data_IF_597033287247
#
_entry.id   IF_597033287247
#
_cell.length_a   1.000
_cell.length_b   1.000
_cell.length_c   1.000
_cell.angle_alpha   90.00
_cell.angle_beta   90.00
_cell.angle_gamma   90.00
#
_symmetry.space_group_name_H-M   'P 1'
#
loop_
_entity.id
_entity.type
_entity.pdbx_description
1 polymer ?
#
# COMPACT_ATOMS: atom_id res chain seq x y z
N UNK A 1 -33.38 -8.84 10.56
CA UNK A 1 -32.77 -7.55 10.38
C UNK A 1 -31.29 -7.59 10.94
N UNK A 2 -31.33 -7.83 12.85
CA UNK A 2 -30.26 -8.33 13.53
C UNK A 2 -29.53 -8.77 12.99
N UNK A 3 -29.67 -10.30 12.89
CA UNK A 3 -29.00 -11.16 12.35
C UNK A 3 -28.37 -11.07 11.21
N UNK A 4 -28.47 -10.22 9.72
CA UNK A 4 -27.83 -9.98 8.73
C UNK A 4 -26.75 -8.93 8.99
N UNK A 5 -26.72 -7.93 10.11
CA UNK A 5 -25.69 -6.94 10.71
C UNK A 5 -24.88 -8.02 11.58
N UNK A 6 -25.15 -9.02 12.15
CA UNK A 6 -24.42 -9.42 13.21
C UNK A 6 -23.66 -10.47 12.34
N UNK A 7 -23.95 -11.15 11.23
CA UNK A 7 -22.84 -11.95 9.77
C UNK A 7 -22.21 -10.84 9.32
N UNK A 8 -22.17 -9.93 9.05
CA UNK A 8 -21.65 -9.22 8.42
C UNK A 8 -20.20 -8.39 9.13
N UNK A 9 -20.58 -8.21 10.44
CA UNK A 9 -19.84 -7.71 11.27
C UNK A 9 -18.80 -8.78 11.38
N UNK A 10 -19.11 -10.24 11.50
CA UNK A 10 -18.24 -10.97 11.92
C UNK A 10 -17.48 -11.72 10.66
N UNK A 11 -18.15 -11.05 9.52
CA UNK A 11 -16.96 -11.73 8.61
C UNK A 11 -16.45 -10.02 8.15
N UNK A 12 -16.37 -9.10 8.51
CA UNK A 12 -15.49 -7.90 8.35
C UNK A 12 -14.54 -8.21 9.63
N UNK A 13 -14.87 -8.40 10.66
CA UNK A 13 -13.85 -9.16 11.67
C UNK A 13 -12.94 -10.06 10.86
N UNK A 14 -13.03 -10.89 10.70
CA UNK A 14 -12.04 -12.28 9.84
C UNK A 14 -11.54 -11.80 8.83
N UNK A 15 -11.37 -10.64 7.84
CA UNK A 15 -11.18 -10.06 7.03
C UNK A 15 -9.94 -9.40 7.55
N UNK A 16 -9.81 -8.73 8.78
CA UNK A 16 -9.48 -8.02 9.27
C UNK A 16 -7.91 -8.36 10.11
N UNK A 17 -8.78 -9.62 10.66
CA UNK A 17 -7.55 -10.90 11.14
C UNK A 17 -6.82 -11.52 10.48
N UNK A 18 -7.43 -11.86 9.52
CA UNK A 18 -6.46 -12.71 8.12
C UNK A 18 -5.53 -11.66 7.39
N UNK A 19 -6.16 -10.51 7.41
CA UNK A 19 -5.28 -9.47 6.98
C UNK A 19 -4.22 -9.01 7.80
N UNK A 20 -4.48 -9.17 8.77
CA UNK A 20 -3.07 -9.38 10.11
C UNK A 20 -2.48 -9.75 10.00
N UNK A 21 -2.95 -10.79 10.29
CA UNK A 21 -1.80 -12.62 10.40
C UNK A 21 -0.96 -12.22 9.09
N UNK A 22 -1.73 -12.13 7.59
CA UNK A 22 -0.96 -11.86 6.43
C UNK A 22 0.38 -10.72 6.80
N UNK A 23 0.10 -10.06 7.36
CA UNK A 23 1.08 -8.74 6.84
C UNK A 23 2.12 -8.78 8.29
N UNK A 24 1.45 -9.59 9.10
CA UNK A 24 3.12 -9.87 10.62
C UNK A 24 3.25 -11.18 10.20
N UNK A 25 2.80 -12.41 9.17
CA UNK A 25 4.37 -13.38 8.41
C UNK A 25 4.97 -12.75 7.93
N UNK A 26 4.60 -11.72 6.97
CA UNK A 26 5.28 -10.88 5.91
C UNK A 26 6.39 -10.19 6.32
N UNK A 27 5.89 -9.27 7.36
CA UNK A 27 7.38 -8.59 8.65
C UNK A 27 8.25 -9.64 8.97
N UNK A 28 7.84 -11.05 9.58
CA UNK A 28 8.76 -11.82 10.33
C UNK A 28 9.60 -12.44 8.80
N UNK A 29 9.29 -12.42 7.25
CA UNK A 29 10.02 -13.21 6.41
C UNK A 29 10.49 -12.53 6.02
N UNK A 30 10.66 -11.01 6.14
CA UNK A 30 11.08 -9.90 5.23
C UNK A 30 12.45 -9.54 5.97
N UNK A 31 12.51 -10.05 7.05
CA UNK A 31 13.80 -9.88 8.06
C UNK A 31 14.94 -11.44 7.45
N UNK A 32 14.83 -12.31 6.38
CA UNK A 32 15.50 -12.77 6.18
C UNK A 32 15.67 -12.33 4.39
N UNK A 33 14.82 -11.95 3.92
CA UNK A 33 15.42 -11.01 1.97
C UNK A 33 13.93 -10.19 2.22
N UNK A 34 14.20 -9.21 2.35
CA UNK A 34 13.60 -8.48 2.11
C UNK A 34 13.52 -7.50 0.57
N UNK A 35 14.49 -7.80 -0.36
CA UNK A 35 14.35 -7.91 -1.54
C UNK A 35 13.80 -8.47 -2.38
N UNK A 36 13.23 -9.81 -2.01
CA UNK A 36 12.17 -10.76 -2.54
C UNK A 36 10.79 -10.21 -2.66
N UNK A 37 10.58 -9.15 -1.42
CA UNK A 37 9.09 -8.29 -1.15
C UNK A 37 8.94 -7.15 -2.13
N UNK A 38 9.66 -6.80 -2.74
CA UNK A 38 9.40 -5.54 -3.78
C UNK A 38 9.54 -6.25 -5.04
N UNK A 39 10.44 -7.12 -5.27
CA UNK A 39 10.61 -7.39 -7.04
C UNK A 39 10.26 -9.04 -6.53
N UNK A 40 9.09 -9.29 -6.30
CA UNK A 40 8.80 -11.02 -5.78
C UNK A 40 8.88 -11.65 -7.26
N UNK A 41 9.31 -12.93 -7.88
CA UNK A 41 9.84 -13.48 -8.71
C UNK A 41 8.38 -14.59 -9.34
N UNK A 42 7.56 -14.10 -8.35
CA UNK A 42 6.22 -14.92 -9.10
C UNK A 42 5.29 -14.21 -9.34
N UNK A 43 5.83 -12.14 -9.14
CA UNK A 43 4.73 -11.87 -10.62
C UNK A 43 5.72 -11.14 -11.53
N UNK A 44 4.65 -11.01 -12.51
CA UNK A 44 5.22 -10.37 -13.54
C UNK A 44 6.21 -9.07 -13.65
N UNK A 45 7.45 -8.84 -14.60
CA UNK A 45 7.57 -7.57 -14.42
C UNK A 45 6.70 -6.00 -14.58
N UNK A 46 5.41 -6.33 -15.37
CA UNK A 46 4.32 -5.50 -15.24
C UNK A 46 3.95 -4.84 -13.94
N UNK A 47 3.89 -6.30 -13.22
CA UNK A 47 2.74 -6.56 -11.63
C UNK A 47 3.70 -5.64 -11.20
N UNK A 48 5.20 -6.03 -11.03
CA UNK A 48 5.74 -5.53 -10.21
C UNK A 48 6.21 -4.04 -10.22
N UNK A 49 5.92 -3.64 -11.59
CA UNK A 49 6.11 -2.45 -11.68
C UNK A 49 4.87 -1.47 -10.68
N UNK A 50 4.18 -1.82 -10.75
CA UNK A 50 2.83 -1.33 -10.13
C UNK A 50 3.11 -1.21 -8.63
N UNK A 51 3.95 -2.32 -8.03
CA UNK A 51 4.38 -2.33 -6.53
C UNK A 51 5.00 -0.90 -5.83
N UNK A 52 4.09 -0.08 -5.01
CA UNK A 52 4.62 0.87 -3.54
C UNK A 52 4.98 -0.06 -2.39
N UNK A 53 6.20 0.27 -2.35
CA UNK A 53 6.97 -0.33 -1.03
C UNK A 53 6.39 -1.85 -1.04
N UNK A 54 6.86 -2.64 -1.70
CA UNK A 54 6.53 -4.40 -1.80
C UNK A 54 4.78 -4.75 -1.44
N UNK A 55 3.91 -3.72 -1.84
CA UNK A 55 2.54 -4.26 -2.00
C UNK A 55 1.66 -2.73 -2.99
N UNK A 56 0.40 -3.03 -2.42
CA UNK A 56 -0.64 -1.56 -3.69
C UNK A 56 -0.47 -0.38 -3.09
N UNK A 57 -0.45 0.47 -3.13
CA UNK A 57 -0.53 1.82 -2.89
C UNK A 57 -2.04 2.21 -1.80
N UNK A 58 -1.83 2.40 -0.23
CA UNK A 58 -3.14 2.50 0.21
C UNK A 58 -3.99 3.42 -0.28
N UNK A 59 -3.98 4.44 -0.65
CA UNK A 59 -4.88 5.43 -1.17
C UNK A 59 -5.76 4.58 -2.51
N UNK A 60 -5.37 3.11 -2.65
CA UNK A 60 -6.58 2.73 -3.99
C UNK A 60 -7.46 2.16 -3.59
N UNK A 61 -7.23 2.31 -2.23
CA UNK A 61 -8.60 0.96 -1.74
C UNK A 61 -9.61 2.21 -1.47
N UNK A 62 -9.20 3.86 -1.40
CA UNK A 62 -10.28 5.01 -1.09
C UNK A 62 -10.60 5.78 -2.49
N UNK A 63 -9.74 5.08 -3.74
CA UNK A 63 -10.19 5.26 -4.52
C UNK A 63 -11.33 4.80 -5.28
N UNK A 64 -10.83 3.07 -5.11
CA UNK A 64 -11.81 2.38 -5.62
C UNK A 64 -13.24 2.57 -4.75
N UNK A 65 -13.49 2.84 -3.42
CA UNK A 65 -14.49 3.26 -2.94
C UNK A 65 -15.52 4.38 -3.15
N UNK A 66 -14.80 5.64 -4.15
CA UNK A 66 -15.08 6.66 -4.65
C UNK A 66 -15.68 6.34 -5.90
N UNK A 67 -14.73 5.74 -6.61
CA UNK A 67 -15.26 4.85 -8.02
C UNK A 67 -16.23 4.24 -7.80
N UNK A 68 -17.13 3.36 -7.26
CA UNK A 68 -17.71 2.20 -6.66
C UNK A 68 -18.93 2.99 -6.64
N UNK A 69 -18.75 4.66 -5.49
CA UNK A 69 -20.12 5.31 -5.37
C UNK A 69 -20.34 6.20 -7.07
N UNK A 70 -19.13 6.58 -7.71
CA UNK A 70 -19.78 7.31 -8.74
C UNK A 70 -20.51 6.61 -9.41
N UNK A 71 -20.08 5.15 -9.70
CA UNK A 71 -20.76 4.27 -10.66
C UNK A 71 -22.39 4.06 -10.28
N UNK A 72 -22.53 3.76 -9.06
CA UNK A 72 -23.61 4.06 -8.22
C UNK A 72 -24.98 5.25 -9.10
N UNK A 73 -24.35 6.62 -8.91
CA UNK A 73 -24.81 7.50 -9.22
C UNK A 73 -25.57 7.69 -10.50
N UNK A 74 -24.08 6.82 -11.46
CA UNK A 74 -24.77 7.45 -12.70
C UNK A 74 -25.70 7.10 -13.29
N UNK A 75 -26.11 5.44 -12.56
CA UNK A 75 -26.89 4.72 -13.04
C UNK A 75 -28.34 5.23 -12.48
N UNK A 76 -27.99 5.24 -11.16
CA UNK A 76 -29.39 6.10 -10.44
C UNK A 76 -29.88 7.76 -11.16
N UNK A 77 -28.97 8.33 -11.41
CA UNK A 77 -29.36 9.19 -12.50
C UNK A 77 -29.95 9.33 -13.50
N UNK A 78 -29.37 7.94 -14.81
CA UNK A 78 -30.03 7.98 -15.31
C UNK A 78 -31.47 7.17 -16.09
N UNK A 79 -31.69 6.25 -14.25
CA UNK A 79 -33.26 6.16 -14.18
C UNK A 79 -34.01 7.27 -13.58
N UNK A 80 -33.24 8.23 -13.19
CA UNK A 80 -34.04 9.24 -12.48
C UNK A 80 -34.69 10.16 -13.61
N UNK A 81 -33.42 10.45 -14.84
CA UNK A 81 -33.91 10.97 -15.64
C UNK A 81 -35.02 10.18 -16.89
N UNK A 82 -34.81 8.80 -16.85
CA UNK A 82 -35.88 8.47 -17.74
C UNK A 82 -37.44 7.99 -17.10
N UNK A 83 -37.80 9.26 -15.99
CA UNK A 83 -38.48 8.81 -15.35
C UNK A 83 -38.98 7.59 -14.55
N UNK A 84 -38.66 6.56 -14.77
CA UNK A 84 -38.61 5.40 -14.10
C UNK A 84 -38.55 4.82 -12.87
N UNK A 85 -37.80 6.10 -12.17
CA UNK A 85 -37.69 5.79 -10.92
C UNK A 85 -39.06 5.72 -9.78
N UNK A 86 -39.59 4.76 -8.86
CA UNK A 86 -40.30 4.94 -8.01
C UNK A 86 -39.39 5.75 -6.67
N UNK A 87 -40.30 6.69 -6.55
CA UNK A 87 -40.23 7.18 -5.24
C UNK A 87 -39.11 7.53 -4.27
N UNK A 88 -38.36 8.36 -4.12
CA UNK A 88 -37.52 8.50 -2.77
C UNK A 88 -36.02 7.89 -3.32
N UNK A 89 -34.86 7.68 -4.58
CA UNK A 89 -33.87 7.27 -4.91
C UNK A 89 -32.78 8.23 -3.77
N UNK A 90 -32.46 7.62 -2.96
CA UNK A 90 -30.97 8.60 -2.36
C UNK A 90 -29.78 8.04 -3.55
N UNK A 91 -29.19 9.24 -4.20
CA UNK A 91 -28.42 9.52 -5.49
C UNK A 91 -27.16 8.87 -5.48
N UNK A 92 -26.83 8.48 -4.01
CA UNK A 92 -24.96 7.98 -3.82
C UNK A 92 -25.47 6.99 -2.44
N UNK A 93 -24.63 6.06 -2.83
CA UNK A 93 -24.31 5.08 -1.36
C UNK A 93 -23.77 6.09 0.27
N UNK A 94 -23.24 6.87 0.13
CA UNK A 94 -22.22 7.44 0.80
C UNK A 94 -23.06 8.85 0.90
N UNK A 95 -23.44 8.92 2.33
CA UNK A 95 -24.35 10.23 2.35
C UNK A 95 -22.82 11.39 2.43
N UNK A 96 -23.53 13.24 2.48
CA UNK A 96 -22.10 13.93 2.78
C UNK A 96 -21.66 13.54 4.29
N UNK A 97 -22.46 13.04 5.11
CA UNK A 97 -21.52 12.69 6.45
C UNK A 97 -20.71 11.59 6.73
N UNK A 98 -20.91 10.37 5.40
CA UNK A 98 -20.35 9.22 5.85
C UNK A 98 -18.89 9.60 4.80
N UNK A 99 -18.90 11.09 3.53
CA UNK A 99 -17.68 11.19 2.74
C UNK A 99 -16.72 11.94 3.88
N UNK A 100 -17.13 12.71 4.25
CA UNK A 100 -16.06 14.06 5.12
C UNK A 100 -14.99 12.76 6.03
N UNK A 101 -15.43 11.78 6.97
CA UNK A 101 -14.13 11.07 7.47
C UNK A 101 -13.77 10.07 6.38
N UNK A 102 -13.97 9.49 5.31
CA UNK A 102 -13.77 9.26 4.13
C UNK A 102 -12.28 9.80 3.63
N UNK A 103 -12.65 11.40 3.19
CA UNK A 103 -11.41 12.47 3.02
C UNK A 103 -10.80 12.83 4.04
N UNK A 104 -10.89 12.90 5.04
CA UNK A 104 -10.02 12.77 6.23
C UNK A 104 -8.99 11.94 6.24
N UNK A 105 -9.33 10.27 5.82
CA UNK A 105 -8.83 8.96 5.62
C UNK A 105 -8.02 9.12 4.85
N UNK A 106 -8.05 9.88 3.79
CA UNK A 106 -7.47 9.89 2.60
C UNK A 106 -6.46 10.89 2.75
N UNK A 107 -7.03 12.32 3.11
CA UNK A 107 -5.33 13.30 3.50
C UNK A 107 -4.47 12.25 4.39
N UNK A 108 -4.88 11.78 5.43
CA UNK A 108 -4.14 11.24 6.18
C UNK A 108 -2.94 10.17 5.71
N UNK A 109 -3.82 9.25 4.68
CA UNK A 109 -2.93 8.04 3.85
C UNK A 109 -2.19 8.80 3.13
N UNK A 110 -2.54 10.05 2.37
CA UNK A 110 -1.51 10.44 1.27
C UNK A 110 -0.48 10.95 2.07
N UNK A 111 -0.20 12.14 3.34
CA UNK A 111 0.46 12.13 3.46
C UNK A 111 1.21 11.45 4.44
N UNK A 112 1.04 10.06 4.68
CA UNK A 112 1.87 9.25 5.22
C UNK A 112 2.61 7.88 3.79
N UNK A 113 1.74 7.98 3.01
CA UNK A 113 2.46 7.68 1.83
C UNK A 113 3.36 8.59 1.50
N UNK A 114 3.34 9.44 1.10
CA UNK A 114 4.79 10.68 0.55
C UNK A 114 5.56 10.83 1.63
N UNK A 115 5.74 10.26 2.71
CA UNK A 115 6.29 10.50 4.31
C UNK A 115 7.59 8.94 3.74
N UNK A 116 6.39 7.94 3.74
CA UNK A 116 7.46 6.65 3.36
C UNK A 116 7.95 6.42 2.22
N UNK A 117 7.33 7.26 0.67
CA UNK A 117 8.16 7.08 -0.35
C UNK A 117 9.00 8.28 -0.07
N UNK A 118 9.28 9.36 0.50
CA UNK A 118 10.55 10.20 0.92
C UNK A 118 11.62 9.15 1.59
N UNK A 119 11.22 8.34 2.53
CA UNK A 119 12.15 7.94 2.85
C UNK A 119 13.07 6.53 2.44
N UNK A 120 11.92 5.84 1.60
CA UNK A 120 12.67 5.39 0.54
C UNK A 120 13.51 5.55 -0.55
N UNK A 121 13.46 7.11 -1.15
CA UNK A 121 14.00 7.49 -2.12
C UNK A 121 15.63 8.07 -1.74
N UNK A 122 15.40 8.62 0.07
CA UNK A 122 16.65 8.89 0.80
C UNK A 122 17.36 7.64 1.15
N UNK A 123 16.98 6.29 1.14
CA UNK A 123 17.58 5.02 1.16
C UNK A 123 18.45 4.41 0.18
N UNK A 124 17.38 4.81 -0.93
CA UNK A 124 18.62 4.75 -2.29
C UNK A 124 19.24 5.47 -2.98
N UNK A 125 18.96 6.40 -2.71
CA UNK A 125 20.18 7.47 -3.04
C UNK A 125 21.19 7.30 -2.13
N UNK A 126 21.42 6.99 -0.86
CA UNK A 126 22.64 6.48 0.29
C UNK A 126 23.16 5.40 0.04
N UNK A 127 22.53 4.21 -0.39
CA UNK A 127 23.10 3.39 -0.72
C UNK A 127 23.96 3.35 -2.15
N UNK A 128 23.48 3.99 -3.08
CA UNK A 128 24.06 4.12 -4.93
C UNK A 128 25.48 5.15 -3.94
N UNK A 129 25.54 5.70 -3.53
CA UNK A 129 27.22 6.35 -3.32
C UNK A 129 27.82 5.35 -2.80
N UNK A 130 27.59 4.34 -2.24
CA UNK A 130 28.95 3.37 -2.19
C UNK A 130 29.68 2.87 -3.81
N UNK A 131 28.92 2.39 -4.57
CA UNK A 131 29.36 2.31 -5.87
C UNK A 131 29.72 3.04 -6.80
N UNK A 132 29.42 4.30 -6.25
CA UNK A 132 29.93 5.88 -6.79
C UNK A 132 31.37 6.01 -6.09
N UNK A 133 31.32 6.18 -5.08
CA UNK A 133 32.76 6.51 -4.10
C UNK A 133 33.85 4.96 -5.14
N UNK A 134 33.39 4.17 -5.07
CA UNK A 134 34.14 3.11 -5.40
C UNK A 134 34.70 2.97 -6.75
N UNK A 135 33.59 3.75 -7.83
CA UNK A 135 34.07 4.48 -8.90
C UNK A 135 35.20 5.22 -9.10
N UNK A 136 34.85 6.46 -8.36
CA UNK A 136 35.61 7.49 -8.60
C UNK A 136 36.82 7.45 -7.41
N UNK A 137 37.79 6.82 -6.73
CA UNK A 137 38.40 5.56 -6.05
C UNK A 137 39.78 4.59 -7.19
N UNK A 138 38.92 4.50 -8.09
CA UNK A 138 39.39 3.47 -9.02
C UNK A 138 39.88 1.91 -8.38
N UNK A 139 38.78 1.66 -7.51
CA UNK A 139 38.75 0.50 -6.52
C UNK A 139 37.78 -0.72 -7.17
N UNK A 140 38.35 -0.72 -9.06
CA UNK A 140 37.32 -1.52 -10.17
C UNK A 140 38.51 -2.89 -10.12
N UNK A 141 38.59 -3.45 -9.29
CA UNK A 141 39.60 -4.72 -9.08
C UNK A 141 37.89 -5.62 -8.73
N UNK A 142 37.28 -6.05 -10.05
CA UNK A 142 36.64 -7.19 -10.42
C UNK A 142 36.91 -8.45 -8.99
N UNK A 143 36.28 -8.68 -8.05
CA UNK A 143 37.03 -9.79 -7.36
C UNK A 143 37.07 -10.05 -5.86
N UNK A 144 37.68 -8.44 -5.29
CA UNK A 144 37.73 -8.00 -3.95
C UNK A 144 36.08 -7.96 -3.22
N UNK A 145 36.06 -8.95 -2.13
CA UNK A 145 35.07 -8.22 -1.70
C UNK A 145 35.16 -6.97 -0.50
N UNK A 146 34.85 -5.93 -1.01
CA UNK A 146 34.36 -4.61 -0.10
C UNK A 146 33.54 -5.50 1.46
N UNK A 147 34.22 -5.32 1.87
CA UNK A 147 33.61 -5.74 3.21
C UNK A 147 33.23 -4.26 3.81
N UNK A 148 33.29 -3.45 3.12
CA UNK A 148 32.26 -1.93 3.99
C UNK A 148 31.60 -2.18 2.81
N UNK A 149 30.93 -2.36 1.52
CA UNK A 149 29.68 -1.97 0.66
C UNK A 149 29.00 -3.57 1.23
N UNK A 150 29.49 -4.76 1.23
CA UNK A 150 28.36 -5.57 2.27
C UNK A 150 27.78 -4.87 3.38
N UNK A 151 28.82 -4.40 4.46
CA UNK A 151 28.04 -4.15 5.26
C UNK A 151 27.25 -2.78 4.87
N UNK A 152 27.43 -2.24 4.22
CA UNK A 152 26.34 -0.96 3.70
C UNK A 152 25.23 -1.80 3.32
N UNK A 153 24.87 -2.38 2.13
CA UNK A 153 23.99 -3.42 1.60
C UNK A 153 23.46 -4.24 3.09
N UNK A 154 23.66 -4.71 3.90
CA UNK A 154 23.02 -5.31 5.06
C UNK A 154 22.04 -4.12 6.03
N UNK A 155 23.26 -3.24 6.19
CA UNK A 155 22.34 -1.98 6.60
C UNK A 155 21.17 -1.75 5.81
N UNK A 156 21.14 -1.65 4.62
CA UNK A 156 19.63 -1.05 3.31
C UNK A 156 19.22 -1.93 3.40
N UNK A 157 19.46 -3.44 3.48
CA UNK A 157 18.31 -4.47 4.01
C UNK A 157 17.57 -4.41 5.07
N UNK A 158 18.41 -3.94 5.78
CA UNK A 158 17.65 -3.68 7.32
C UNK A 158 16.75 -2.51 7.45
N UNK A 159 16.96 -0.91 6.50
CA UNK A 159 16.44 -0.33 6.57
C UNK A 159 14.87 -0.43 5.92
N UNK A 160 14.95 -1.11 4.82
CA UNK A 160 14.04 -1.82 4.03
C UNK A 160 13.18 -2.71 4.72
N UNK A 161 13.23 -3.04 5.52
CA UNK A 161 12.54 -4.20 6.35
C UNK A 161 11.48 -2.98 6.94
N UNK A 162 12.39 -2.00 7.43
CA UNK A 162 11.26 -0.74 8.79
C UNK A 162 10.27 -0.32 7.47
N UNK A 163 10.94 -0.45 6.38
CA UNK A 163 9.96 0.43 5.26
C UNK A 163 8.71 -0.12 5.16
N UNK A 164 8.62 -1.60 4.79
CA UNK A 164 7.67 -2.36 4.50
C UNK A 164 6.91 -2.72 5.24
N UNK A 165 7.65 -2.84 6.75
CA UNK A 165 6.34 -3.03 7.83
C UNK A 165 6.07 -2.03 7.71
N UNK A 166 6.35 -0.71 8.13
CA UNK A 166 5.50 0.89 8.12
C UNK A 166 4.35 0.50 7.09
N UNK A 167 5.09 0.03 5.49
CA UNK A 167 3.83 0.23 4.76
C UNK A 167 2.59 -0.63 5.02
N UNK A 168 2.75 -1.78 5.28
CA UNK A 168 2.15 -2.78 5.79
C UNK A 168 1.61 -2.46 7.20
N UNK A 169 1.79 -1.76 7.97
CA UNK A 169 0.91 -1.25 9.31
C UNK A 169 0.08 -0.01 8.45
N UNK A 170 0.48 0.86 7.68
CA UNK A 170 -0.39 1.90 7.00
C UNK A 170 -1.37 1.13 6.05
N UNK A 171 -1.48 0.24 5.12
CA UNK A 171 -2.37 -0.53 4.82
C UNK A 171 -3.53 -1.28 5.83
N UNK A 172 -2.71 -1.80 6.49
CA UNK A 172 -3.51 -2.51 7.55
C UNK A 172 -5.07 -1.38 8.15
N UNK A 173 -3.81 -0.02 8.91
CA UNK A 173 -4.65 1.21 9.54
C UNK A 173 -5.87 1.96 8.21
N UNK A 174 -5.55 1.51 7.25
CA UNK A 174 -6.58 2.00 6.09
C UNK A 174 -7.80 1.38 5.88
N UNK A 175 -7.68 0.13 6.23
CA UNK A 175 -8.74 -0.67 6.08
C UNK A 175 -9.76 -0.90 7.27
N UNK A 176 -8.75 -0.74 8.48
CA UNK A 176 -9.77 -1.03 9.33
C UNK A 176 -10.69 0.05 10.07
#
# INVERSE_FOLDING_TARGET
MKMKTTLANSQKSACIEHFQDYADKRSQLAHNDVSAFFAPAWCTNWENSLLWLAGCRPSQYIRLVYALCGLEIEVHLSEFLQGTSSSSANLGYLSSKQLHPINMLQGKTLRSEEKLTNRMATLQEDVADHPIVGIAKGLSQVGEMNGEVDRALDKHEQAMVGVLEEAGRLRLNTLK
#
